data_IF_640123108750
#
_entry.id   IF_640123108750
#
_cell.length_a   1.000
_cell.length_b   1.000
_cell.length_c   1.000
_cell.angle_alpha   90.00
_cell.angle_beta   90.00
_cell.angle_gamma   90.00
#
_symmetry.space_group_name_H-M   'P 1'
#
loop_
_entity.id
_entity.type
_entity.pdbx_description
1 polymer ?
#
# COMPACT_ATOMS: atom_id res chain seq x y z
N UNK A 1 -15.77 -58.21 52.03
CA UNK A 1 -15.87 -58.79 50.89
C UNK A 1 -16.45 -57.82 49.56
N UNK A 2 -17.83 -57.19 50.23
CA UNK A 2 -18.07 -55.91 49.48
C UNK A 2 -17.72 -54.39 49.18
N UNK A 3 -17.17 -54.26 50.53
CA UNK A 3 -16.55 -52.82 50.84
C UNK A 3 -15.11 -53.02 49.82
N UNK A 4 -14.43 -54.18 49.80
CA UNK A 4 -13.45 -54.41 48.99
C UNK A 4 -13.57 -53.56 47.63
N UNK A 5 -14.52 -54.58 46.56
CA UNK A 5 -14.86 -54.58 45.36
C UNK A 5 -15.75 -52.95 45.41
N UNK A 6 -16.23 -52.09 46.35
CA UNK A 6 -16.29 -50.73 46.07
C UNK A 6 -15.29 -50.15 45.72
N UNK A 7 -14.27 -50.10 46.92
CA UNK A 7 -13.17 -49.68 46.84
C UNK A 7 -11.94 -49.48 45.71
N UNK A 8 -12.01 -50.81 44.82
CA UNK A 8 -11.05 -51.15 43.56
C UNK A 8 -11.80 -50.45 42.88
N UNK A 9 -13.38 -50.50 42.70
CA UNK A 9 -13.79 -49.95 41.44
C UNK A 9 -13.50 -48.14 41.64
N UNK A 10 -13.85 -47.77 42.88
CA UNK A 10 -13.70 -46.39 43.17
C UNK A 10 -11.76 -46.12 42.66
N UNK A 11 -11.21 -46.45 42.78
CA UNK A 11 -9.25 -46.60 42.00
C UNK A 11 -9.47 -46.43 40.88
N UNK A 12 -10.17 -47.54 39.93
CA UNK A 12 -9.99 -47.19 38.69
C UNK A 12 -11.12 -46.26 37.90
N UNK A 13 -12.02 -45.17 38.56
CA UNK A 13 -12.58 -44.33 38.18
C UNK A 13 -11.35 -43.10 38.28
N UNK A 14 -10.87 -43.05 39.62
CA UNK A 14 -9.84 -41.89 39.81
C UNK A 14 -8.54 -41.76 38.97
N UNK A 15 -8.05 -43.17 38.31
CA UNK A 15 -7.08 -43.31 37.53
C UNK A 15 -7.81 -42.62 36.65
N UNK A 16 -8.95 -43.06 35.45
CA UNK A 16 -9.24 -42.61 34.37
C UNK A 16 -9.58 -40.68 34.69
N UNK A 17 -10.00 -40.58 35.48
CA UNK A 17 -10.03 -39.09 35.55
C UNK A 17 -8.46 -38.22 35.56
N UNK A 18 -7.86 -38.96 36.68
CA UNK A 18 -6.43 -38.44 36.62
C UNK A 18 -5.74 -38.16 35.15
N UNK A 19 -5.93 -39.59 34.64
CA UNK A 19 -5.57 -39.49 33.15
C UNK A 19 -5.99 -38.45 32.19
N UNK A 20 -7.71 -38.34 32.42
CA UNK A 20 -7.94 -37.11 31.53
C UNK A 20 -7.66 -35.63 32.10
N UNK A 21 -7.61 -35.52 32.96
CA UNK A 21 -7.12 -33.81 33.61
C UNK A 21 -4.89 -34.01 32.92
N UNK A 22 -4.76 -35.02 33.92
CA UNK A 22 -3.32 -34.48 32.76
C UNK A 22 -2.92 -34.37 31.31
N UNK A 23 -3.62 -35.24 30.56
CA UNK A 23 -4.12 -35.27 29.10
C UNK A 23 -4.69 -34.24 28.53
N UNK A 24 -5.75 -33.58 29.19
CA UNK A 24 -5.81 -32.04 29.32
C UNK A 24 -5.17 -31.17 29.14
N UNK A 25 -4.55 -31.26 30.63
CA UNK A 25 -3.55 -30.24 30.70
C UNK A 25 -2.59 -29.65 29.82
N UNK A 26 -2.07 -31.46 29.33
CA UNK A 26 -0.81 -31.48 28.77
C UNK A 26 -0.98 -30.83 27.21
N UNK A 27 -2.17 -31.16 26.78
CA UNK A 27 -3.08 -30.58 25.57
C UNK A 27 -3.12 -28.82 25.45
N UNK A 28 -3.48 -28.57 26.42
CA UNK A 28 -3.62 -27.19 27.22
C UNK A 28 -2.04 -26.15 27.26
N UNK A 29 -1.38 -26.95 27.77
CA UNK A 29 0.02 -26.37 27.65
C UNK A 29 0.88 -26.84 26.58
N UNK A 30 0.95 -27.36 25.81
CA UNK A 30 1.38 -27.49 24.17
C UNK A 30 0.63 -26.20 23.54
N UNK A 31 -0.55 -26.36 23.27
CA UNK A 31 -1.54 -25.10 22.60
C UNK A 31 -1.12 -23.90 22.85
N UNK A 32 -0.45 -23.69 24.01
CA UNK A 32 -0.09 -22.07 24.81
C UNK A 32 1.41 -22.00 24.02
N UNK A 33 1.54 -22.67 24.12
CA UNK A 33 3.25 -22.77 24.16
C UNK A 33 3.50 -22.89 22.56
N UNK A 34 2.48 -23.50 21.49
CA UNK A 34 2.28 -22.90 20.16
C UNK A 34 1.17 -22.14 19.74
N UNK A 35 0.91 -21.10 20.49
CA UNK A 35 0.17 -19.60 19.66
C UNK A 35 1.91 -18.88 19.76
N UNK A 36 2.24 -18.87 18.59
CA UNK A 36 2.79 -17.50 17.98
C UNK A 36 1.87 -16.53 18.30
N UNK A 37 2.63 -15.25 18.74
CA UNK A 37 2.25 -14.15 18.59
C UNK A 37 2.53 -12.98 17.66
N UNK A 38 3.43 -14.00 17.29
CA UNK A 38 3.65 -12.87 15.71
C UNK A 38 2.79 -13.28 14.36
N UNK A 39 2.52 -14.65 14.47
CA UNK A 39 1.60 -14.99 13.44
C UNK A 39 -0.01 -14.73 13.96
N UNK A 40 -0.40 -14.40 15.10
CA UNK A 40 -2.23 -13.52 15.27
C UNK A 40 -1.37 -12.04 14.65
N UNK A 41 -0.59 -10.99 15.05
CA UNK A 41 0.01 -10.24 14.51
C UNK A 41 0.03 -10.19 13.49
N UNK A 42 0.19 -11.08 12.05
CA UNK A 42 0.61 -10.99 10.55
C UNK A 42 -0.85 -11.08 10.25
N UNK A 43 -1.66 -11.73 10.71
CA UNK A 43 -3.11 -12.11 10.26
C UNK A 43 -3.90 -10.36 10.37
N UNK A 44 -3.60 -9.93 11.75
CA UNK A 44 -4.04 -8.67 12.01
C UNK A 44 -3.88 -7.74 11.01
N UNK A 45 -2.54 -7.79 10.87
CA UNK A 45 -1.52 -6.98 9.45
C UNK A 45 -2.41 -7.38 8.73
N UNK A 46 -2.29 -8.41 7.95
CA UNK A 46 -2.85 -8.42 6.77
C UNK A 46 -4.26 -7.98 6.65
N UNK A 47 -5.27 -7.93 7.40
CA UNK A 47 -6.60 -7.71 7.77
C UNK A 47 -6.60 -5.78 7.34
N UNK A 48 -5.53 -5.65 7.89
CA UNK A 48 -5.49 -4.07 8.31
C UNK A 48 -5.50 -3.71 6.77
N UNK A 49 -4.21 -4.34 6.11
CA UNK A 49 -4.08 -3.87 4.54
C UNK A 49 -5.34 -4.16 3.82
N UNK A 50 -6.02 -5.02 3.74
CA UNK A 50 -7.23 -4.94 3.41
C UNK A 50 -7.96 -3.61 2.83
N UNK A 51 -7.99 -3.46 4.56
CA UNK A 51 -9.14 -1.90 4.84
C UNK A 51 -8.41 -0.61 3.83
N UNK A 52 -6.81 -0.74 3.75
CA UNK A 52 -6.34 0.50 3.39
C UNK A 52 -5.79 0.64 1.97
N UNK A 53 -4.95 -0.77 1.26
CA UNK A 53 -5.01 -1.16 0.16
C UNK A 53 -5.87 -2.05 -0.41
N UNK A 54 -7.00 -2.12 -0.69
CA UNK A 54 -7.92 -3.63 -1.15
C UNK A 54 -7.45 -3.94 -2.67
N UNK A 55 -7.90 -5.30 -2.68
CA UNK A 55 -7.13 -5.92 -3.89
C UNK A 55 -7.69 -5.74 -5.62
N UNK A 56 -8.72 -4.96 -5.25
CA UNK A 56 -9.08 -4.39 -6.40
C UNK A 56 -8.47 -3.09 -6.80
N UNK A 57 -8.32 -2.12 -5.85
CA UNK A 57 -7.53 -0.79 -5.93
C UNK A 57 -8.63 0.04 -5.36
N UNK A 58 -8.58 1.37 -5.73
CA UNK A 58 -9.56 2.54 -5.27
C UNK A 58 -9.59 3.59 -6.68
N UNK A 59 -11.10 3.74 -7.00
CA UNK A 59 -11.16 4.63 -8.08
C UNK A 59 -11.49 5.84 -7.28
N UNK A 60 -10.70 6.86 -7.63
CA UNK A 60 -11.32 8.07 -7.49
C UNK A 60 -12.24 8.86 -7.89
N UNK A 61 -12.96 9.84 -7.39
CA UNK A 61 -13.77 10.34 -7.47
C UNK A 61 -13.19 12.00 -8.76
N UNK A 62 -12.84 11.11 -9.85
CA UNK A 62 -12.12 12.41 -10.80
C UNK A 62 -12.04 11.90 -12.17
N UNK A 63 -12.51 12.09 -13.50
CA UNK A 63 -12.22 11.93 -14.60
C UNK A 63 -10.92 12.30 -15.14
N UNK A 64 -10.02 11.13 -15.70
CA UNK A 64 -9.09 11.53 -16.07
C UNK A 64 -8.52 12.44 -17.11
N UNK A 65 -9.40 12.13 -18.77
CA UNK A 65 -9.90 12.59 -19.76
C UNK A 65 -8.61 12.39 -20.20
N UNK A 66 -8.15 13.41 -20.81
CA UNK A 66 -6.69 13.37 -22.13
C UNK A 66 -5.35 14.54 -21.27
N UNK A 67 -5.57 14.17 -19.63
CA UNK A 67 -4.98 15.32 -18.88
C UNK A 67 -3.15 14.67 -19.17
N UNK A 68 -2.92 13.34 -18.93
CA UNK A 68 -1.25 12.99 -19.72
C UNK A 68 -1.29 13.55 -21.23
N UNK A 69 -1.93 13.64 -22.01
CA UNK A 69 -1.57 14.36 -23.27
C UNK A 69 -1.32 15.60 -23.28
N UNK A 70 -2.08 16.50 -22.50
CA UNK A 70 -2.10 17.82 -22.31
C UNK A 70 -0.57 17.90 -21.67
N UNK A 71 -0.14 17.21 -20.93
CA UNK A 71 1.38 17.51 -19.82
C UNK A 71 1.81 16.88 -21.04
N UNK A 72 2.04 15.70 -21.58
CA UNK A 72 2.94 15.35 -22.87
C UNK A 72 3.19 16.80 -23.87
N UNK A 73 2.12 17.53 -24.37
CA UNK A 73 2.17 18.27 -25.72
C UNK A 73 3.05 19.59 -24.89
N UNK A 74 2.38 19.95 -23.83
CA UNK A 74 2.83 21.11 -23.10
C UNK A 74 4.54 20.89 -22.38
N UNK A 75 5.19 20.00 -22.50
CA UNK A 75 6.49 19.66 -21.93
C UNK A 75 6.67 19.06 -20.70
N UNK A 76 5.86 19.37 -19.91
CA UNK A 76 5.43 18.97 -18.54
C UNK A 76 6.14 17.35 -18.22
N UNK A 77 5.80 16.76 -19.19
CA UNK A 77 6.06 15.20 -18.64
C UNK A 77 6.95 15.01 -20.09
N UNK A 78 8.16 14.81 -20.75
CA UNK A 78 9.24 14.00 -21.54
C UNK A 78 8.53 12.99 -21.73
N UNK A 79 7.72 12.33 -23.21
CA UNK A 79 6.78 10.91 -22.56
C UNK A 79 7.71 9.77 -22.91
N UNK A 80 9.08 10.00 -23.45
CA UNK A 80 10.42 9.43 -23.49
C UNK A 80 11.04 8.99 -22.30
N UNK A 81 11.49 9.83 -21.40
CA UNK A 81 11.67 9.99 -20.25
C UNK A 81 11.16 9.43 -19.24
N UNK A 82 9.64 9.64 -19.18
CA UNK A 82 8.83 8.70 -18.63
C UNK A 82 8.57 7.30 -18.66
N UNK A 83 8.82 7.05 -20.14
CA UNK A 83 8.67 5.42 -19.98
C UNK A 83 9.75 4.98 -19.74
N UNK A 84 11.08 5.33 -20.54
CA UNK A 84 12.56 4.77 -19.77
C UNK A 84 12.32 4.64 -18.48
N UNK A 85 11.92 5.30 -17.40
CA UNK A 85 11.52 5.50 -15.78
C UNK A 85 11.22 3.63 -15.63
N UNK A 86 10.13 3.42 -16.62
CA UNK A 86 9.55 1.99 -15.89
C UNK A 86 10.40 0.47 -17.19
N UNK A 87 11.29 0.65 -17.80
CA UNK A 87 11.69 -0.14 -18.90
C UNK A 87 12.09 -1.18 -18.09
N UNK A 88 12.72 -0.82 -16.95
CA UNK A 88 13.42 -2.30 -15.98
C UNK A 88 12.66 -2.88 -15.24
N UNK A 89 11.11 -2.69 -15.17
CA UNK A 89 9.79 -3.20 -14.34
C UNK A 89 8.83 -3.55 -15.15
N UNK A 90 9.72 -4.20 -16.63
CA UNK A 90 8.74 -4.44 -17.67
C UNK A 90 7.96 -3.71 -18.48
N UNK A 91 8.15 -1.93 -18.48
CA UNK A 91 7.28 -1.11 -19.51
C UNK A 91 6.35 -1.01 -18.63
N UNK A 92 5.75 0.74 -19.41
CA UNK A 92 3.79 0.64 -19.31
C UNK A 92 3.29 -0.37 -19.86
N UNK A 93 2.29 -0.94 -18.77
CA UNK A 93 1.33 -1.56 -19.31
C UNK A 93 0.15 -0.78 -20.38
N UNK A 94 -0.71 -1.17 -21.04
CA UNK A 94 -1.94 -0.24 -21.90
C UNK A 94 -2.89 0.42 -21.10
N UNK A 95 -3.03 0.15 -19.84
CA UNK A 95 -3.72 1.44 -19.12
C UNK A 95 -2.83 2.71 -18.96
N UNK A 96 -1.62 2.40 -18.87
CA UNK A 96 -0.92 3.59 -18.31
C UNK A 96 -0.69 4.17 -19.66
N UNK A 97 -0.13 3.56 -20.40
CA UNK A 97 0.44 4.14 -21.79
C UNK A 97 -0.96 4.79 -22.27
N UNK A 98 -2.11 4.57 -22.19
CA UNK A 98 -3.17 5.37 -22.34
C UNK A 98 -3.41 6.38 -21.20
N UNK A 99 -2.98 6.25 -20.07
CA UNK A 99 -2.94 7.30 -19.27
C UNK A 99 -1.68 8.33 -19.74
N UNK A 100 -0.97 7.86 -19.87
CA UNK A 100 0.12 9.33 -20.52
C UNK A 100 -0.41 9.72 -22.32
N UNK A 101 -0.83 9.20 -22.92
CA UNK A 101 -1.27 9.62 -24.60
C UNK A 101 -2.59 9.44 -25.14
N UNK A 102 -3.20 9.15 -24.07
CA UNK A 102 -5.03 8.87 -24.30
C UNK A 102 -5.88 9.88 -24.26
N UNK A 103 -6.42 10.30 -25.06
CA UNK A 103 -7.87 11.24 -24.85
C UNK A 103 -8.92 10.98 -24.03
N UNK A 104 -9.17 10.21 -24.05
CA UNK A 104 -10.64 9.51 -23.65
C UNK A 104 -10.24 8.39 -22.37
N UNK A 105 -10.03 8.80 -21.39
CA UNK A 105 -9.64 8.00 -20.11
C UNK A 105 -10.73 8.55 -19.24
N UNK A 106 -10.87 7.42 -18.48
CA UNK A 106 -12.58 7.53 -17.54
C UNK A 106 -11.88 7.91 -15.89
N UNK A 107 -12.59 7.21 -15.18
CA UNK A 107 -11.54 7.74 -13.54
C UNK A 107 -10.50 6.85 -13.57
N UNK A 108 -9.70 7.60 -12.58
CA UNK A 108 -8.45 7.00 -12.12
C UNK A 108 -8.60 5.72 -10.73
N UNK A 109 -8.45 4.73 -11.28
CA UNK A 109 -8.30 3.26 -10.30
C UNK A 109 -6.80 3.05 -10.09
N UNK A 110 -6.53 3.30 -8.94
CA UNK A 110 -5.01 3.12 -8.26
C UNK A 110 -5.14 1.76 -7.58
N UNK A 111 -3.96 1.20 -8.37
CA UNK A 111 -3.97 -0.51 -7.76
C UNK A 111 -2.54 -0.37 -7.10
N UNK A 112 -2.24 -1.25 -6.77
CA UNK A 112 -0.91 -1.71 -6.15
C UNK A 112 0.15 -1.52 -7.32
N UNK A 113 -0.03 -2.19 -8.93
CA UNK A 113 0.60 -2.03 -9.56
C UNK A 113 0.88 -1.12 -10.78
N UNK A 114 0.15 -0.33 -10.58
CA UNK A 114 0.15 0.91 -11.16
C UNK A 114 0.09 2.59 -10.04
N UNK A 115 0.25 2.08 -8.67
CA UNK A 115 0.95 2.75 -8.04
C UNK A 115 1.66 3.89 -7.86
N UNK A 116 2.88 3.40 -8.34
CA UNK A 116 4.44 4.03 -9.02
C UNK A 116 4.07 4.96 -9.98
N UNK A 117 3.47 4.36 -10.93
CA UNK A 117 2.83 5.22 -12.48
C UNK A 117 2.47 6.27 -11.99
N UNK A 118 0.75 5.62 -11.14
CA UNK A 118 0.07 7.55 -11.21
C UNK A 118 0.37 8.03 -10.26
N UNK A 119 1.49 7.96 -9.56
CA UNK A 119 2.44 9.05 -8.56
C UNK A 119 2.95 9.97 -9.44
N UNK A 120 3.65 9.25 -10.07
CA UNK A 120 4.57 10.41 -10.77
C UNK A 120 3.88 10.93 -12.04
N UNK A 121 2.40 10.75 -12.38
CA UNK A 121 1.51 10.95 -13.77
C UNK A 121 0.93 12.56 -12.37
N UNK A 122 0.53 11.87 -11.50
CA UNK A 122 -0.21 12.86 -10.19
C UNK A 122 0.50 13.97 -9.75
N UNK A 123 2.02 13.85 -9.88
CA UNK A 123 3.18 14.54 -9.55
C UNK A 123 3.46 15.41 -10.79
N UNK A 124 3.73 14.73 -11.83
CA UNK A 124 3.57 15.87 -13.16
C UNK A 124 2.30 16.70 -12.80
N UNK A 125 1.20 16.13 -13.07
CA UNK A 125 0.29 17.11 -12.94
C UNK A 125 0.12 18.30 -11.79
N UNK A 126 0.70 18.06 -10.67
CA UNK A 126 0.94 19.32 -9.12
C UNK A 126 1.52 20.02 -9.70
N UNK A 127 2.76 19.84 -10.28
CA UNK A 127 4.16 20.73 -11.09
C UNK A 127 3.00 21.49 -11.85
N UNK A 128 3.14 21.13 -13.13
CA UNK A 128 2.74 21.62 -14.28
C UNK A 128 1.26 22.52 -14.22
N UNK A 129 0.66 22.68 -13.36
CA UNK A 129 -1.35 23.39 -13.12
C UNK A 129 -0.53 24.77 -12.66
N UNK A 130 -1.00 25.69 -13.11
CA UNK A 130 -1.25 26.89 -12.13
C UNK A 130 -2.20 26.88 -10.91
N UNK A 131 -0.75 26.74 -9.79
CA UNK A 131 -1.74 27.16 -8.45
C UNK A 131 -0.85 28.22 -7.78
N UNK A 132 -1.77 29.39 -6.99
CA UNK A 132 -1.26 30.07 -6.31
C UNK A 132 0.05 30.07 -4.97
N UNK A 133 -0.17 28.48 -4.81
CA UNK A 133 0.97 27.94 -4.01
C UNK A 133 2.55 27.73 -4.45
N UNK A 134 2.44 27.35 -5.71
CA UNK A 134 3.68 27.40 -6.79
C UNK A 134 4.26 28.95 -7.06
N UNK A 135 3.29 29.35 -7.23
CA UNK A 135 3.76 31.51 -7.53
C UNK A 135 3.87 32.12 -6.84
N UNK A 136 2.96 31.76 -5.72
CA UNK A 136 3.30 33.32 -4.07
C UNK A 136 3.36 32.56 -3.21
N UNK A 137 2.45 31.32 -2.57
CA UNK A 137 2.98 30.45 -1.91
C UNK A 137 4.60 30.21 -1.19
N UNK A 138 4.55 29.53 0.41
CA UNK A 138 5.63 29.29 1.21
C UNK A 138 6.63 28.37 0.20
N UNK A 139 6.44 27.59 -0.97
CA UNK A 139 6.90 26.94 -2.05
C UNK A 139 8.12 28.08 -2.71
N UNK A 140 7.27 29.08 -3.08
CA UNK A 140 8.46 30.20 -3.96
C UNK A 140 9.29 31.03 -2.99
N UNK A 141 8.70 31.39 -1.18
CA UNK A 141 9.64 31.61 -0.30
C UNK A 141 10.70 31.36 0.05
N UNK A 142 11.98 32.61 -0.05
CA UNK A 142 13.05 32.43 0.06
C UNK A 142 13.14 32.02 1.91
N UNK A 143 12.99 32.00 2.54
CA UNK A 143 13.07 31.70 3.84
C UNK A 143 12.65 29.65 3.68
N UNK A 144 12.07 29.17 3.43
CA UNK A 144 12.14 27.63 3.02
C UNK A 144 12.18 26.98 1.95
N UNK A 145 13.16 27.64 1.44
CA UNK A 145 13.85 27.20 0.07
C UNK A 145 13.53 27.24 -1.59
N UNK A 146 12.57 28.56 -1.54
CA UNK A 146 12.24 28.70 -2.90
C UNK A 146 13.22 29.48 -3.93
N UNK A 147 14.51 29.89 -3.34
CA UNK A 147 15.75 30.23 -3.98
C UNK A 147 16.34 28.82 -5.44
N UNK A 148 15.57 27.90 -4.94
CA UNK A 148 15.79 26.90 -6.46
C UNK A 148 15.29 27.71 -8.02
N UNK A 149 16.14 26.95 -9.34
CA UNK A 149 15.88 27.60 -10.03
C UNK A 149 15.04 26.37 -10.77
N UNK A 150 14.19 26.00 -10.84
CA UNK A 150 12.84 26.58 -11.39
C UNK A 150 12.90 26.92 -9.57
N UNK A 151 11.83 27.99 -9.38
CA UNK A 151 10.98 28.73 -8.01
C UNK A 151 10.56 26.64 -7.65
N UNK A 152 10.65 26.82 -6.12
CA UNK A 152 10.14 25.61 -5.85
C UNK A 152 11.11 24.43 -6.01
N UNK A 153 12.27 24.36 -6.50
CA UNK A 153 12.85 23.00 -6.77
C UNK A 153 13.44 22.81 -5.95
N UNK A 154 13.52 23.44 -4.47
CA UNK A 154 14.47 23.41 -3.65
C UNK A 154 13.73 22.24 -2.65
N UNK A 155 12.54 21.77 -2.84
CA UNK A 155 11.79 20.61 -1.98
C UNK A 155 11.98 19.11 -2.30
N UNK A 156 11.87 18.85 -1.85
CA UNK A 156 11.65 16.94 -1.85
C UNK A 156 10.68 16.45 -2.75
N UNK A 157 9.58 17.23 -2.22
CA UNK A 157 8.46 16.96 -3.23
C UNK A 157 8.37 17.73 -4.75
N UNK A 158 9.38 18.44 -4.98
CA UNK A 158 9.02 19.04 -6.72
C UNK A 158 10.65 19.24 -7.05
N UNK A 159 11.51 19.17 -6.18
CA UNK A 159 13.16 18.77 -6.71
C UNK A 159 13.79 18.02 -7.62
N UNK A 160 13.27 16.97 -7.45
CA UNK A 160 13.72 15.93 -8.07
C UNK A 160 13.07 15.46 -9.24
N UNK A 161 12.02 15.99 -9.82
CA UNK A 161 11.88 15.96 -11.00
C UNK A 161 11.98 16.55 -12.07
N UNK A 162 12.87 15.47 -13.04
CA UNK A 162 14.06 15.87 -13.99
C UNK A 162 12.94 15.34 -15.34
N UNK A 163 12.03 14.65 -15.52
CA UNK A 163 11.14 14.17 -16.43
C UNK A 163 10.71 15.27 -17.41
N UNK A 164 10.38 16.15 -17.23
CA UNK A 164 10.11 17.74 -18.09
C UNK A 164 11.07 17.62 -19.57
N UNK A 165 10.87 18.55 -20.30
CA UNK A 165 11.27 18.98 -21.80
C UNK A 165 12.21 19.91 -21.35
#
# INVERSE_FOLDING_TARGET
MLLTLIKDRFLGVCIIAAAIIVGGAWVYTVRLGNMNPAAASAKTLAELEKVVAPEKGVALPAVWGDLGRQMTDNGIIDPRKFESLYSQRGGLDEVSKKLLNGTDNGRLVITRENSGVLLNLLWALGLGNKNEILEKGEMTDRRYGGKANPPAGGFASTGGWTLAV
#
